data_IF_765790693620
#
_entry.id   IF_765790693620
#
_cell.length_a   1.000
_cell.length_b   1.000
_cell.length_c   1.000
_cell.angle_alpha   90.00
_cell.angle_beta   90.00
_cell.angle_gamma   90.00
#
_symmetry.space_group_name_H-M   'P 1'
#
loop_
_entity.id
_entity.type
_entity.pdbx_description
1 polymer ?
#
# COMPACT_ATOMS: atom_id res chain seq x y z
N UNK A 1 -53.25 70.65 -5.72
CA UNK A 1 -54.00 70.89 -6.89
C UNK A 1 -53.84 69.25 -7.57
N UNK A 2 -54.61 68.81 -7.78
CA UNK A 2 -54.46 66.95 -8.27
C UNK A 2 -53.71 66.42 -7.42
N UNK A 3 -54.42 65.86 -5.89
CA UNK A 3 -54.43 64.60 -6.12
C UNK A 3 -54.46 63.08 -7.09
N UNK A 4 -54.68 62.51 -6.44
CA UNK A 4 -55.46 61.19 -7.44
C UNK A 4 -54.43 60.54 -8.88
N UNK A 5 -53.50 59.70 -9.13
CA UNK A 5 -54.17 58.20 -9.80
C UNK A 5 -52.82 57.88 -9.38
N UNK A 6 -52.89 56.47 -9.42
CA UNK A 6 -51.87 55.90 -9.07
C UNK A 6 -51.35 55.56 -7.48
N UNK A 7 -51.84 55.55 -6.19
CA UNK A 7 -52.78 54.38 -6.09
C UNK A 7 -53.70 53.23 -7.43
N UNK A 8 -52.54 52.79 -7.90
CA UNK A 8 -52.64 51.88 -9.35
C UNK A 8 -50.83 51.34 -9.19
N UNK A 9 -50.72 50.39 -7.79
CA UNK A 9 -51.12 49.09 -7.61
C UNK A 9 -50.97 48.43 -8.92
N UNK A 10 -49.62 47.73 -9.13
CA UNK A 10 -49.24 47.01 -10.23
C UNK A 10 -48.29 47.61 -10.98
N UNK A 11 -46.95 47.03 -11.64
CA UNK A 11 -46.03 47.24 -12.63
C UNK A 11 -44.53 48.12 -12.30
N UNK A 12 -44.31 47.87 -10.48
CA UNK A 12 -42.67 47.59 -10.71
C UNK A 12 -42.30 47.21 -9.93
N UNK A 13 -42.56 45.96 -9.95
CA UNK A 13 -41.86 44.33 -9.28
C UNK A 13 -40.53 44.27 -9.04
N UNK A 14 -39.43 44.82 -8.91
CA UNK A 14 -38.30 45.18 -8.76
C UNK A 14 -37.79 45.19 -7.13
N UNK A 15 -36.30 45.16 -6.59
CA UNK A 15 -36.14 44.69 -5.10
C UNK A 15 -37.37 44.98 -4.35
N UNK A 16 -37.40 43.42 -3.55
CA UNK A 16 -36.77 43.26 -2.09
C UNK A 16 -37.19 42.06 -2.09
N UNK A 17 -35.97 41.10 -1.75
CA UNK A 17 -36.23 39.83 -0.60
C UNK A 17 -36.91 38.20 -1.54
N UNK A 18 -36.41 38.15 -2.39
CA UNK A 18 -36.63 36.08 -2.58
C UNK A 18 -36.12 35.92 -1.31
N UNK A 19 -36.99 35.47 -0.84
CA UNK A 19 -36.74 34.89 0.76
C UNK A 19 -36.68 33.22 0.45
N UNK A 20 -35.33 33.00 -0.77
CA UNK A 20 -35.12 31.49 -1.10
C UNK A 20 -34.62 30.66 0.44
N UNK A 21 -35.64 30.47 0.51
CA UNK A 21 -35.10 29.00 1.22
C UNK A 21 -34.13 28.23 0.81
N UNK A 22 -33.15 28.54 1.28
CA UNK A 22 -31.61 27.53 0.68
C UNK A 22 -31.75 26.85 2.39
N UNK A 23 -32.42 25.48 2.46
CA UNK A 23 -31.87 24.89 3.57
C UNK A 23 -30.59 24.20 2.30
N UNK A 24 -29.42 24.48 3.31
CA UNK A 24 -28.13 24.00 2.92
C UNK A 24 -28.34 22.07 3.31
N UNK A 25 -28.67 21.35 3.57
CA UNK A 25 -28.17 19.83 3.73
C UNK A 25 -26.98 19.70 3.58
N UNK A 26 -26.39 20.21 4.86
CA UNK A 26 -24.40 19.80 5.36
C UNK A 26 -25.01 18.44 5.34
N UNK A 27 -24.93 17.67 4.38
CA UNK A 27 -24.17 15.99 3.89
C UNK A 27 -22.96 15.93 4.40
N UNK A 28 -23.29 15.92 5.85
CA UNK A 28 -21.26 15.07 6.36
C UNK A 28 -21.34 14.25 5.12
N UNK A 29 -20.27 14.44 4.25
CA UNK A 29 -20.13 13.36 3.59
C UNK A 29 -19.01 12.81 4.47
N UNK A 30 -19.28 11.71 5.01
CA UNK A 30 -18.03 11.20 6.00
C UNK A 30 -17.24 10.24 4.97
N UNK A 31 -15.88 11.26 5.33
CA UNK A 31 -14.92 10.17 4.20
C UNK A 31 -14.34 9.30 5.26
N UNK A 32 -14.99 8.40 4.54
CA UNK A 32 -13.82 7.00 5.68
C UNK A 32 -13.39 6.85 5.33
N UNK A 33 -12.49 7.01 6.56
CA UNK A 33 -10.91 7.31 6.79
C UNK A 33 -11.05 5.56 6.92
N UNK A 34 -10.62 5.31 5.73
CA UNK A 34 -10.20 3.88 5.03
C UNK A 34 -8.77 3.71 5.99
N UNK A 35 -8.36 2.93 6.52
CA UNK A 35 -7.74 2.95 7.58
C UNK A 35 -6.31 2.74 6.09
N UNK A 36 -5.58 3.87 5.78
CA UNK A 36 -4.65 3.87 4.50
C UNK A 36 -3.35 3.02 4.86
N UNK A 37 -4.10 1.55 4.57
CA UNK A 37 -3.01 0.20 4.67
C UNK A 37 -1.96 1.39 3.18
N UNK A 38 -0.54 1.19 3.64
CA UNK A 38 0.23 1.17 2.97
C UNK A 38 0.43 0.25 1.70
N UNK A 39 -0.27 0.77 0.28
CA UNK A 39 1.14 -0.13 -0.75
C UNK A 39 2.01 -0.32 -1.31
N UNK A 40 3.14 0.64 -0.65
CA UNK A 40 4.63 0.70 -1.25
C UNK A 40 5.48 0.51 -0.35
N UNK A 41 6.33 -0.23 -0.69
CA UNK A 41 7.88 -0.74 -0.20
C UNK A 41 8.69 0.62 -0.20
N UNK A 42 9.34 -0.01 1.14
CA UNK A 42 10.24 1.31 0.98
C UNK A 42 12.08 0.12 1.24
N UNK A 43 13.31 0.41 0.63
CA UNK A 43 14.14 -0.45 0.90
C UNK A 43 15.09 0.17 0.93
N UNK A 44 15.94 0.85 2.17
CA UNK A 44 17.05 1.23 2.67
C UNK A 44 18.38 0.98 2.93
N UNK A 45 17.75 0.07 3.94
CA UNK A 45 19.23 -0.77 4.63
C UNK A 45 18.24 -1.46 5.66
N UNK A 46 19.32 -2.96 5.85
CA UNK A 46 18.39 -4.13 7.17
C UNK A 46 17.50 -3.68 7.94
N UNK A 47 17.76 -2.58 8.74
CA UNK A 47 16.65 -2.20 9.17
C UNK A 47 15.95 -0.87 9.00
N UNK A 48 15.52 -1.02 7.86
CA UNK A 48 14.82 0.60 7.09
C UNK A 48 14.45 -0.77 5.89
N UNK A 49 13.30 -1.45 6.06
CA UNK A 49 12.90 -1.82 4.92
C UNK A 49 11.10 -2.33 4.98
N UNK A 50 10.53 -2.27 3.94
CA UNK A 50 9.04 -3.32 4.20
C UNK A 50 9.18 -4.53 3.19
N UNK A 51 8.21 -5.46 3.26
CA UNK A 51 8.08 -6.37 2.96
C UNK A 51 6.27 -6.30 2.63
N UNK A 52 5.67 -6.84 1.32
CA UNK A 52 4.61 -7.26 1.53
C UNK A 52 3.81 -8.37 2.32
N UNK A 53 2.76 -8.23 3.19
CA UNK A 53 2.58 -9.69 3.84
C UNK A 53 0.91 -9.62 3.40
N UNK A 54 -0.19 -10.12 3.69
CA UNK A 54 -1.49 -10.46 3.38
C UNK A 54 -1.86 -9.52 4.69
N UNK A 55 -3.14 -8.60 4.41
CA UNK A 55 -3.83 -7.94 5.10
C UNK A 55 -3.87 -8.37 6.52
N UNK A 56 -4.43 -9.21 6.54
CA UNK A 56 -4.93 -10.10 7.61
C UNK A 56 -3.95 -11.33 8.26
N UNK A 57 -3.65 -11.47 9.40
CA UNK A 57 -2.41 -12.82 9.93
C UNK A 57 -3.29 -14.11 9.72
N UNK A 58 -2.55 -14.81 9.12
CA UNK A 58 -2.90 -16.40 8.78
C UNK A 58 -3.53 -16.63 7.75
N UNK A 59 -3.99 -15.93 6.40
CA UNK A 59 -3.43 -15.89 5.15
C UNK A 59 -2.76 -16.29 4.46
N UNK A 60 -2.78 -17.49 3.96
CA UNK A 60 -2.39 -17.86 2.48
C UNK A 60 -1.27 -16.62 1.60
N UNK A 61 -0.21 -16.45 1.73
CA UNK A 61 0.56 -15.70 0.79
C UNK A 61 0.16 -15.93 -0.76
N UNK A 62 -0.33 -17.02 -1.49
CA UNK A 62 -1.14 -16.79 -2.41
C UNK A 62 -2.33 -16.27 -2.75
N UNK A 63 -3.17 -16.54 -1.89
CA UNK A 63 -4.39 -16.46 -1.75
C UNK A 63 -5.03 -14.78 -1.45
N UNK A 64 -3.79 -14.07 -0.93
CA UNK A 64 -3.41 -12.56 -0.74
C UNK A 64 -2.89 -11.68 -1.66
N UNK A 65 -1.82 -12.39 -2.67
CA UNK A 65 -1.62 -11.80 -3.80
C UNK A 65 -2.15 -10.30 -4.24
N UNK A 66 -3.25 -10.74 -4.66
CA UNK A 66 -4.34 -9.32 -5.06
C UNK A 66 -4.29 -7.92 -4.10
N UNK A 67 -4.55 -8.47 -2.71
CA UNK A 67 -4.81 -7.28 -1.90
C UNK A 67 -3.80 -6.79 -0.43
N UNK A 68 -2.30 -7.81 -0.97
CA UNK A 68 -1.45 -7.92 -0.12
C UNK A 68 -1.08 -6.02 0.48
N UNK A 69 -0.12 -6.01 1.52
CA UNK A 69 0.26 -4.82 2.05
C UNK A 69 1.16 -4.47 2.31
N UNK A 70 1.97 -3.58 2.27
CA UNK A 70 3.44 -3.11 2.69
C UNK A 70 3.39 -3.15 4.02
N UNK A 71 4.37 -4.03 4.79
CA UNK A 71 4.90 -4.02 6.06
C UNK A 71 6.13 -3.74 6.59
N UNK A 72 6.78 -2.57 7.48
CA UNK A 72 7.53 -2.17 7.33
C UNK A 72 8.79 -2.63 8.86
N UNK A 73 9.88 -2.39 9.21
CA UNK A 73 10.62 -2.52 10.05
C UNK A 73 10.06 -1.24 11.07
N UNK A 74 10.31 -1.35 12.31
CA UNK A 74 9.98 -0.07 13.24
C UNK A 74 10.85 1.24 12.83
N UNK A 75 12.55 0.69 12.51
CA UNK A 75 13.03 2.02 11.56
C UNK A 75 12.40 3.03 10.70
N UNK A 76 11.29 2.29 10.30
CA UNK A 76 11.09 2.66 9.01
C UNK A 76 10.12 3.92 8.90
N UNK A 77 10.30 5.76 8.72
CA UNK A 77 10.11 6.70 8.78
C UNK A 77 8.74 6.92 7.78
N UNK A 78 7.59 7.13 8.68
CA UNK A 78 6.04 7.25 7.89
C UNK A 78 5.40 6.01 7.29
N UNK A 79 6.07 4.95 8.24
CA UNK A 79 5.48 3.53 7.96
C UNK A 79 4.32 3.37 8.44
N UNK A 80 3.24 2.77 8.09
CA UNK A 80 1.89 2.63 8.43
C UNK A 80 1.55 1.73 9.28
N UNK A 81 2.18 0.13 8.59
CA UNK A 81 1.96 -0.79 8.86
C UNK A 81 3.23 -0.89 9.58
N UNK A 82 3.46 -2.08 10.76
CA UNK A 82 4.90 -2.31 11.29
C UNK A 82 4.88 -3.80 11.18
N UNK A 83 6.33 -4.24 11.00
CA UNK A 83 6.02 -5.53 11.48
C UNK A 83 6.23 -5.99 13.19
N UNK A 84 5.16 -7.25 13.26
CA UNK A 84 5.38 -7.56 14.55
C UNK A 84 6.87 -7.67 14.51
N UNK A 85 7.16 -7.63 16.52
CA UNK A 85 8.03 -8.09 16.95
C UNK A 85 8.73 -9.21 17.03
N UNK A 86 9.92 -9.74 16.49
CA UNK A 86 10.58 -10.98 16.09
C UNK A 86 9.96 -11.54 14.42
N UNK A 87 9.09 -10.81 14.05
CA UNK A 87 9.35 -11.09 12.91
C UNK A 87 10.23 -11.49 11.97
N UNK A 88 11.47 -10.52 12.06
CA UNK A 88 12.34 -10.58 11.11
C UNK A 88 13.54 -11.20 12.11
N UNK A 89 14.25 -12.31 11.38
CA UNK A 89 15.14 -13.40 12.37
C UNK A 89 16.53 -12.72 11.36
N UNK A 90 16.57 -12.27 10.28
CA UNK A 90 17.61 -12.43 9.62
C UNK A 90 17.35 -11.24 8.11
N UNK A 91 17.87 -10.24 8.60
CA UNK A 91 17.75 -9.10 7.22
C UNK A 91 19.32 -9.00 6.90
N UNK A 92 19.20 -9.23 5.42
CA UNK A 92 20.67 -8.93 4.74
C UNK A 92 20.16 -7.67 3.28
N UNK A 93 21.04 -6.78 3.51
CA UNK A 93 20.41 -5.45 2.68
C UNK A 93 21.60 -5.41 1.28
N UNK A 94 21.54 -5.21 0.37
CA UNK A 94 22.52 -5.52 -0.80
C UNK A 94 22.24 -4.41 -1.99
N UNK A 95 22.81 -4.30 -3.08
CA UNK A 95 22.69 -3.57 -4.39
C UNK A 95 22.99 -2.02 -4.49
N UNK A 96 22.86 -1.67 -5.56
CA UNK A 96 23.28 -0.46 -5.83
C UNK A 96 21.49 0.37 -6.30
N UNK A 97 21.19 1.84 -5.48
CA UNK A 97 19.99 2.56 -5.90
C UNK A 97 20.10 3.02 -7.01
N UNK A 98 21.23 2.87 -7.95
CA UNK A 98 21.17 3.37 -9.45
C UNK A 98 20.82 2.04 -10.50
N UNK A 99 20.71 0.63 -9.92
CA UNK A 99 20.04 -0.43 -10.82
C UNK A 99 19.25 -1.01 -9.99
N UNK A 100 19.40 -1.62 -8.74
CA UNK A 100 18.39 -2.00 -7.95
C UNK A 100 19.13 -2.08 -6.63
N UNK A 101 18.14 -2.08 -5.34
CA UNK A 101 18.41 -2.60 -3.55
C UNK A 101 17.53 -3.89 -4.00
N UNK A 102 17.64 -4.77 -2.87
CA UNK A 102 17.34 -5.55 -1.97
C UNK A 102 16.92 -6.02 -0.74
N UNK A 103 16.22 -6.57 0.05
CA UNK A 103 16.69 -7.34 1.26
C UNK A 103 16.29 -8.31 1.07
N UNK A 104 17.36 -9.64 1.56
CA UNK A 104 16.97 -11.04 1.52
C UNK A 104 17.09 -11.72 3.15
N UNK A 105 16.41 -12.54 3.42
CA UNK A 105 16.62 -12.86 5.25
C UNK A 105 15.55 -13.77 5.41
N UNK A 106 15.45 -14.10 6.72
CA UNK A 106 14.38 -15.02 7.14
C UNK A 106 13.88 -13.94 8.01
N UNK A 107 12.45 -15.29 8.24
CA UNK A 107 11.46 -14.53 9.17
C UNK A 107 10.82 -15.65 10.03
N UNK A 108 10.25 -15.23 11.29
CA UNK A 108 9.36 -16.20 11.88
C UNK A 108 7.91 -16.30 11.68
N UNK A 109 7.34 -17.59 10.83
CA UNK A 109 5.92 -17.54 10.52
C UNK A 109 5.01 -17.08 11.35
N UNK A 110 5.15 -17.75 12.67
CA UNK A 110 3.94 -17.73 14.05
C UNK A 110 3.83 -16.33 14.15
N UNK A 111 5.21 -15.24 14.53
CA UNK A 111 5.02 -13.85 14.54
C UNK A 111 3.68 -13.14 13.94
N UNK A 112 3.61 -13.41 12.81
CA UNK A 112 2.49 -13.40 12.03
C UNK A 112 1.31 -14.15 11.58
N UNK A 113 1.37 -15.52 12.52
CA UNK A 113 0.61 -16.48 12.21
C UNK A 113 0.15 -16.97 11.02
N UNK A 114 1.09 -17.13 10.23
CA UNK A 114 1.87 -17.85 9.19
C UNK A 114 1.51 -18.88 9.17
N UNK A 115 0.94 -19.95 8.04
CA UNK A 115 0.96 -21.27 7.99
C UNK A 115 2.31 -21.51 7.78
N UNK A 116 3.04 -22.63 8.54
CA UNK A 116 4.00 -23.45 8.44
C UNK A 116 3.73 -24.42 7.08
N UNK A 117 2.86 -25.04 6.14
CA UNK A 117 2.65 -25.52 5.10
C UNK A 117 2.19 -25.05 3.99
N UNK A 118 2.38 -23.73 4.48
CA UNK A 118 2.41 -22.62 3.23
C UNK A 118 3.90 -22.24 2.39
N UNK A 119 3.82 -22.77 1.04
CA UNK A 119 4.73 -22.75 -0.28
C UNK A 119 5.08 -21.45 -0.16
N UNK A 120 4.54 -20.26 -0.35
CA UNK A 120 4.43 -18.84 -0.18
C UNK A 120 3.68 -18.37 -1.71
N UNK A 121 4.40 -17.43 -1.85
CA UNK A 121 3.38 -16.21 -3.32
C UNK A 121 4.11 -15.47 -3.79
N UNK A 122 4.16 -14.77 -4.45
CA UNK A 122 4.56 -13.44 -4.85
C UNK A 122 3.92 -12.18 -5.37
N UNK A 123 4.80 -11.18 -4.57
CA UNK A 123 4.01 -9.50 -4.95
C UNK A 123 4.93 -9.17 -5.66
N UNK A 124 4.27 -8.50 -6.61
CA UNK A 124 4.85 -7.74 -7.46
C UNK A 124 4.28 -6.43 -8.43
N UNK A 125 5.10 -5.83 -9.08
CA UNK A 125 5.24 -4.64 -10.04
C UNK A 125 4.15 -5.45 -11.46
N UNK A 126 3.49 -6.26 -11.41
CA UNK A 126 2.68 -7.16 -12.46
C UNK A 126 1.15 -7.04 -12.32
N UNK A 127 0.80 -5.93 -10.90
CA UNK A 127 -0.30 -5.83 -10.74
C UNK A 127 -0.91 -6.81 -9.75
N UNK A 128 -0.30 -7.64 -8.42
CA UNK A 128 -0.38 -7.99 -7.77
C UNK A 128 0.54 -8.12 -6.28
N UNK A 129 -0.02 -6.84 -5.66
CA UNK A 129 -1.64 -6.02 -5.73
C UNK A 129 -1.41 -4.80 -6.47
N UNK A 130 -2.72 -4.68 -7.20
CA UNK A 130 -2.88 -3.48 -7.76
C UNK A 130 -2.46 -2.18 -7.53
N UNK A 131 -1.69 -1.67 -7.67
CA UNK A 131 -1.02 0.00 -7.75
C UNK A 131 -0.02 -0.27 -7.04
N UNK A 132 0.35 -1.39 -6.43
CA UNK A 132 1.58 -1.60 -5.49
C UNK A 132 2.96 -1.44 -5.70
N UNK A 133 3.70 -0.64 -5.32
CA UNK A 133 5.12 -0.20 -5.40
C UNK A 133 5.74 -0.16 -4.77
N UNK A 134 7.65 0.58 -5.33
CA UNK A 134 8.55 0.60 -4.13
C UNK A 134 9.13 2.04 -4.67
N UNK A 135 9.11 2.40 -3.49
CA UNK A 135 9.42 4.00 -3.39
C UNK A 135 11.16 4.60 -4.32
N UNK A 136 10.74 5.00 -5.31
CA UNK A 136 12.26 5.67 -5.90
C UNK A 136 12.47 4.14 -7.18
N UNK A 137 11.99 3.10 -7.13
CA UNK A 137 11.67 2.36 -8.05
C UNK A 137 10.84 2.22 -9.12
N UNK A 138 10.40 1.29 -10.82
CA UNK A 138 9.80 1.84 -11.86
C UNK A 138 8.94 -0.18 -11.46
N UNK A 139 10.40 -0.90 -10.71
CA UNK A 139 9.86 -2.41 -10.46
C UNK A 139 9.84 -3.17 -9.36
N UNK A 140 9.17 -3.58 -8.71
CA UNK A 140 9.66 -4.69 -7.70
C UNK A 140 9.15 -6.16 -7.79
N UNK A 141 10.05 -7.13 -7.12
CA UNK A 141 9.61 -8.33 -7.02
C UNK A 141 9.70 -8.47 -5.34
N UNK A 142 8.63 -9.17 -4.73
CA UNK A 142 8.69 -10.11 -3.24
C UNK A 142 8.24 -10.97 -3.27
N UNK A 143 9.14 -11.99 -2.57
CA UNK A 143 8.31 -13.56 -2.46
C UNK A 143 8.65 -13.38 -0.77
N UNK A 144 7.32 -14.06 0.11
CA UNK A 144 7.34 -14.90 1.22
C UNK A 144 7.45 -16.18 1.14
N UNK A 145 7.86 -17.05 1.62
CA UNK A 145 7.95 -18.60 2.03
C UNK A 145 7.63 -18.92 3.79
N UNK A 146 7.03 -18.93 4.25
CA UNK A 146 6.66 -19.24 5.53
C UNK A 146 7.14 -20.93 6.06
N UNK A 147 6.68 -21.58 4.82
CA UNK A 147 7.38 -23.26 4.87
C UNK A 147 9.07 -23.12 5.06
N UNK A 148 9.55 -22.48 4.41
CA UNK A 148 11.24 -22.37 4.37
C UNK A 148 12.08 -21.49 4.86
N UNK A 149 10.67 -20.61 5.96
CA UNK A 149 11.24 -18.97 7.08
C UNK A 149 11.69 -18.17 5.95
N UNK A 150 11.52 -17.98 4.81
CA UNK A 150 12.39 -17.24 4.04
C UNK A 150 11.01 -16.10 3.57
N UNK A 151 12.03 -14.86 3.36
CA UNK A 151 11.36 -13.68 2.34
C UNK A 151 12.55 -12.90 1.85
N UNK A 152 11.83 -12.27 0.55
CA UNK A 152 13.01 -11.79 -0.23
C UNK A 152 12.34 -10.51 -1.06
N UNK A 153 12.93 -9.29 -0.78
CA UNK A 153 12.10 -8.01 -1.67
C UNK A 153 13.20 -7.67 -2.50
N UNK A 154 12.93 -7.35 -4.06
CA UNK A 154 13.84 -6.21 -4.36
C UNK A 154 13.46 -5.28 -5.15
N UNK A 155 13.85 -4.09 -5.68
CA UNK A 155 13.18 -2.82 -5.92
C UNK A 155 14.13 -2.71 -7.36
N UNK A 156 13.83 -2.35 -8.39
CA UNK A 156 14.56 -2.26 -9.73
C UNK A 156 14.12 -0.75 -10.41
N UNK A 157 15.12 -0.64 -11.26
CA UNK A 157 14.88 0.37 -12.50
C UNK A 157 14.41 -0.48 -13.83
N UNK A 158 15.09 -1.35 -13.75
CA UNK A 158 14.97 -2.40 -14.80
C UNK A 158 14.35 -2.96 -14.73
N UNK A 159 12.94 -4.10 -15.23
CA UNK A 159 12.34 -5.14 -15.72
C UNK A 159 12.93 -6.54 -15.67
N UNK A 160 14.28 -6.49 -16.37
CA UNK A 160 15.47 -7.38 -15.60
C UNK A 160 15.64 -8.10 -14.71
N UNK A 161 15.93 -7.18 -13.62
CA UNK A 161 16.96 -7.70 -12.21
C UNK A 161 14.93 -7.81 -11.55
N UNK A 162 14.11 -7.34 -11.97
CA UNK A 162 12.76 -7.65 -11.13
C UNK A 162 11.77 -8.85 -11.87
N UNK A 163 12.73 -10.06 -11.64
CA UNK A 163 11.88 -11.06 -12.65
C UNK A 163 10.58 -11.54 -11.62
N UNK A 164 8.65 -11.15 -12.13
CA UNK A 164 7.75 -11.52 -11.96
C UNK A 164 7.44 -12.84 -12.54
N UNK A 165 7.81 -14.20 -13.25
CA UNK A 165 6.94 -15.18 -14.02
C UNK A 165 7.48 -16.19 -13.13
N UNK A 166 8.19 -16.33 -11.98
CA UNK A 166 9.31 -17.50 -10.73
C UNK A 166 8.68 -17.65 -10.22
N UNK A 167 7.42 -16.91 -9.72
CA UNK A 167 6.79 -17.11 -8.21
C UNK A 167 6.79 -18.57 -7.65
N UNK A 168 7.12 -19.81 -8.20
CA UNK A 168 6.98 -21.05 -7.71
C UNK A 168 8.37 -21.86 -7.88
N UNK A 169 9.82 -20.81 -8.30
CA UNK A 169 11.04 -20.85 -8.21
C UNK A 169 11.90 -20.47 -7.04
N UNK A 170 10.98 -19.51 -6.09
CA UNK A 170 11.53 -19.64 -4.72
C UNK A 170 12.69 -18.25 -4.69
N UNK A 171 12.36 -17.99 -3.55
CA UNK A 171 13.60 -16.88 -3.07
C UNK A 171 14.77 -16.87 -3.41
N UNK A 172 15.43 -17.80 -3.21
CA UNK A 172 16.96 -18.24 -3.65
C UNK A 172 17.35 -18.09 -5.32
N UNK A 173 16.08 -18.19 -6.04
CA UNK A 173 16.67 -18.48 -7.65
C UNK A 173 16.17 -17.13 -7.97
N UNK A 174 15.02 -16.51 -7.32
CA UNK A 174 14.69 -15.37 -7.99
C UNK A 174 15.47 -14.07 -7.84
N UNK A 175 15.87 -13.85 -6.28
CA UNK A 175 16.41 -12.49 -5.70
C UNK A 175 17.86 -13.73 -5.18
N UNK A 176 19.16 -14.04 -5.41
CA UNK A 176 19.91 -14.72 -5.17
C UNK A 176 20.84 -13.80 -3.91
N UNK A 177 20.74 -14.11 -2.63
CA UNK A 177 21.21 -13.36 -1.63
C UNK A 177 21.56 -14.20 -0.08
N UNK A 178 21.25 -13.53 0.68
CA UNK A 178 22.34 -13.88 2.00
C UNK A 178 20.70 -14.37 2.87
N UNK A 179 20.37 -15.79 3.03
CA UNK A 179 18.97 -16.56 4.28
C UNK A 179 19.39 -16.74 5.18
#
# INVERSE_FOLDING_TARGET
GTSNLYLLYEMATSTTLFAFIILILTTIVSVHAGTNASITAVLSSNTVFCTFLPPTPGEYIADSELTGIAFCTSGTPGAVNILPDGFITSANFAGDPSTYVQVTGKMNPDAYQLHHDDEGGQYDSNGSPPDASCSGFEYFVNLVEPNDENYCIRCCHDKSDCPTNKSTEGCEKVIPGIY
#
